data_IF_481863840958
#
_entry.id   IF_481863840958
#
_cell.length_a   1.000
_cell.length_b   1.000
_cell.length_c   1.000
_cell.angle_alpha   90.00
_cell.angle_beta   90.00
_cell.angle_gamma   90.00
#
_symmetry.space_group_name_H-M   'P 1'
#
loop_
_entity.id
_entity.type
_entity.pdbx_description
1 polymer ?
#
# COMPACT_ATOMS: atom_id res chain seq x y z
N UNK A 1 14.65 -23.16 -0.08
CA UNK A 1 14.02 -22.35 0.41
C UNK A 1 12.39 -21.17 -0.33
N UNK A 2 11.44 -21.28 0.71
CA UNK A 2 10.63 -20.33 -0.15
C UNK A 2 10.79 -18.57 -0.32
N UNK A 3 10.90 -18.27 -1.62
CA UNK A 3 10.95 -16.73 -1.88
C UNK A 3 9.40 -16.33 -1.79
N UNK A 4 9.47 -15.26 -1.46
CA UNK A 4 8.22 -14.84 -1.30
C UNK A 4 8.09 -13.26 -2.25
N UNK A 5 7.55 -13.46 -2.65
CA UNK A 5 7.06 -11.64 -3.98
C UNK A 5 7.34 -10.70 -3.43
N UNK A 6 8.22 -10.07 -3.28
CA UNK A 6 8.01 -8.54 -2.17
C UNK A 6 7.42 -7.33 -3.59
N UNK A 7 6.68 -6.78 -2.72
CA UNK A 7 5.87 -5.63 -3.75
C UNK A 7 5.75 -4.46 -2.87
N UNK A 8 5.40 -3.09 -3.25
CA UNK A 8 4.57 -2.44 -2.31
C UNK A 8 3.68 -2.58 -1.99
N UNK A 9 3.11 -2.25 -0.35
CA UNK A 9 2.23 -2.66 0.04
C UNK A 9 0.85 -1.32 -0.11
N UNK A 10 -0.35 -1.59 -0.92
CA UNK A 10 -1.64 -1.11 -1.26
C UNK A 10 -2.52 -1.25 0.10
N UNK A 11 -2.70 -0.67 -0.02
CA UNK A 11 -4.04 -0.43 0.94
C UNK A 11 -5.69 0.14 0.78
N UNK A 12 -7.00 -0.50 0.96
CA UNK A 12 -8.22 0.01 0.49
C UNK A 12 -9.20 -0.33 1.62
N UNK A 13 -9.87 0.93 2.20
CA UNK A 13 -10.93 0.39 3.04
C UNK A 13 -11.04 1.46 3.98
N UNK A 14 -12.33 1.43 4.81
CA UNK A 14 -12.85 2.80 5.25
C UNK A 14 -12.04 3.51 6.00
N UNK A 15 -10.83 3.02 6.39
CA UNK A 15 -10.21 3.79 7.06
C UNK A 15 -9.11 4.92 6.69
N UNK A 16 -9.15 4.35 5.10
CA UNK A 16 -8.50 5.21 4.11
C UNK A 16 -8.55 6.55 4.22
N UNK A 17 -8.05 7.59 4.39
CA UNK A 17 -7.94 8.53 4.42
C UNK A 17 -8.40 9.26 3.02
N UNK A 18 -9.36 10.27 2.68
CA UNK A 18 -9.64 10.83 1.28
C UNK A 18 -8.82 11.39 0.86
N UNK A 19 -7.20 12.24 1.22
CA UNK A 19 -6.49 12.95 0.57
C UNK A 19 -5.67 13.80 1.63
N UNK A 20 -4.90 14.59 1.32
CA UNK A 20 -3.70 15.73 1.62
C UNK A 20 -4.78 16.68 1.51
N UNK A 21 -4.83 17.85 2.46
CA UNK A 21 -5.39 19.00 2.73
C UNK A 21 -4.60 19.73 1.73
N UNK A 22 -5.60 20.30 1.07
CA UNK A 22 -5.36 21.56 0.10
C UNK A 22 -3.97 20.74 -0.88
N UNK A 23 -3.92 19.34 -0.83
CA UNK A 23 -2.35 19.24 -2.14
C UNK A 23 -3.26 18.30 -2.51
N UNK A 24 -3.88 18.78 -3.92
CA UNK A 24 -4.81 17.59 -4.73
C UNK A 24 -3.52 16.67 -5.69
N UNK A 25 -2.45 17.47 -6.32
CA UNK A 25 -1.38 16.60 -6.89
C UNK A 25 -1.00 15.72 -6.13
N UNK A 26 -0.38 15.96 -4.61
CA UNK A 26 -0.15 14.48 -3.68
C UNK A 26 -1.34 13.96 -3.42
N UNK A 27 -2.35 14.16 -3.45
CA UNK A 27 -3.94 13.35 -3.65
C UNK A 27 -3.50 12.30 -4.22
N UNK A 28 -3.84 12.67 -5.86
CA UNK A 28 -3.37 12.07 -6.96
C UNK A 28 -2.07 10.64 -7.04
N UNK A 29 -1.23 12.04 -6.34
CA UNK A 29 0.35 10.93 -6.10
C UNK A 29 -0.02 9.84 -5.55
N UNK A 30 -0.50 9.74 -4.48
CA UNK A 30 -0.68 8.71 -3.37
C UNK A 30 -2.01 7.80 -3.59
N UNK A 31 -2.42 7.52 -4.55
CA UNK A 31 -3.43 6.67 -4.96
C UNK A 31 -3.22 6.14 -6.18
N UNK A 32 -3.33 4.70 -6.83
CA UNK A 32 -3.32 4.28 -8.06
C UNK A 32 -4.36 4.72 -8.57
N UNK A 33 -4.38 3.91 -10.32
CA UNK A 33 -5.86 4.16 -10.54
C UNK A 33 -6.76 4.19 -10.38
N UNK A 34 -6.93 2.29 -9.65
CA UNK A 34 -7.98 2.04 -9.39
C UNK A 34 -8.22 1.88 -8.18
N UNK A 35 -8.00 2.87 -7.35
CA UNK A 35 -7.94 3.77 -5.95
C UNK A 35 -7.52 3.23 -5.04
N UNK A 36 -6.82 2.55 -4.99
CA UNK A 36 -5.67 1.57 -3.96
C UNK A 36 -4.77 2.71 -3.38
N UNK A 37 -4.16 2.97 -1.85
CA UNK A 37 -3.18 4.24 -1.17
C UNK A 37 -2.55 2.97 -1.61
N UNK A 38 -1.20 3.97 -1.48
CA UNK A 38 0.14 3.71 -1.88
C UNK A 38 0.69 3.64 -0.36
N UNK A 39 1.15 2.69 0.39
CA UNK A 39 2.00 3.39 1.66
C UNK A 39 3.01 3.46 1.68
N UNK A 40 3.38 3.42 0.61
CA UNK A 40 5.53 3.49 0.37
C UNK A 40 6.06 2.49 1.46
N UNK A 41 5.42 1.61 1.73
CA UNK A 41 6.30 0.48 2.44
C UNK A 41 6.02 -0.42 1.46
N UNK A 42 7.37 -1.61 2.07
CA UNK A 42 7.48 -2.94 1.04
C UNK A 42 6.88 -4.05 2.12
N UNK A 43 6.89 -4.98 1.14
CA UNK A 43 6.53 -6.11 1.85
C UNK A 43 5.88 -7.50 1.29
N UNK A 44 5.32 -8.41 1.88
CA UNK A 44 5.29 -9.66 0.99
C UNK A 44 3.93 -10.25 2.43
N UNK A 45 3.22 -11.78 1.85
CA UNK A 45 2.75 -12.16 2.58
C UNK A 45 3.45 -13.73 2.48
N UNK A 46 3.49 -14.17 4.08
CA UNK A 46 4.19 -15.39 4.47
C UNK A 46 3.24 -16.45 4.13
N UNK A 47 3.88 -17.94 4.21
CA UNK A 47 3.24 -19.26 4.17
C UNK A 47 1.64 -19.10 5.07
N UNK A 48 1.59 -18.41 5.85
CA UNK A 48 0.33 -18.54 7.11
C UNK A 48 -0.62 -17.20 6.31
N UNK A 49 -0.45 -16.23 5.43
CA UNK A 49 -1.32 -15.45 5.14
C UNK A 49 -1.04 -14.06 5.38
N UNK A 50 0.05 -14.12 6.46
CA UNK A 50 0.32 -12.76 7.18
C UNK A 50 0.75 -11.50 6.03
N UNK A 51 0.39 -10.35 6.23
CA UNK A 51 1.80 -9.69 6.13
C UNK A 51 2.67 -9.28 6.83
N UNK A 52 3.61 -9.27 6.26
CA UNK A 52 5.19 -8.93 6.55
C UNK A 52 5.69 -7.68 5.74
N UNK A 53 6.27 -6.91 6.55
CA UNK A 53 6.93 -5.38 6.46
C UNK A 53 8.16 -5.70 6.03
N UNK A 54 8.90 -5.09 5.07
CA UNK A 54 10.12 -5.60 4.51
C UNK A 54 10.98 -4.56 4.19
N UNK A 55 12.09 -4.19 5.12
CA UNK A 55 12.53 -2.96 5.57
C UNK A 55 14.46 -3.03 6.08
#
# INVERSE_FOLDING_TARGET
>A
EQQYEHGEIQAQGPNVFDGYLNLPEKTAEAFTEDGWFRTGDLGFFDSAGCLRLSG
#
